data_IF_989226356376
#
_entry.id   IF_989226356376
#
_cell.length_a   1.000
_cell.length_b   1.000
_cell.length_c   1.000
_cell.angle_alpha   90.00
_cell.angle_beta   90.00
_cell.angle_gamma   90.00
#
_symmetry.space_group_name_H-M   'P 1'
#
loop_
_entity.id
_entity.type
_entity.pdbx_description
1 polymer ?
#
# COMPACT_ATOMS: atom_id res chain seq x y z
N UNK A 1 -7.88 35.47 -9.79
CA UNK A 1 -8.43 34.04 -9.61
C UNK A 1 -8.75 33.27 -8.35
N UNK A 2 -9.84 32.71 -8.65
CA UNK A 2 -9.93 31.77 -7.28
C UNK A 2 -9.53 30.86 -6.96
N UNK A 3 -9.26 30.38 -5.59
CA UNK A 3 -8.11 29.47 -5.25
C UNK A 3 -8.40 28.11 -5.79
N UNK A 4 -7.74 27.50 -6.11
CA UNK A 4 -7.48 25.96 -6.99
C UNK A 4 -8.47 25.26 -5.50
N UNK A 5 -9.27 24.71 -5.71
CA UNK A 5 -9.87 23.65 -4.36
C UNK A 5 -9.01 22.75 -4.57
N UNK A 6 -8.49 22.35 -3.43
CA UNK A 6 -6.90 21.23 -2.94
C UNK A 6 -7.66 20.17 -3.62
N UNK A 7 -7.33 19.55 -4.64
CA UNK A 7 -7.92 17.99 -5.52
C UNK A 7 -7.92 17.09 -4.36
N UNK A 8 -9.32 16.65 -3.95
CA UNK A 8 -9.47 15.94 -2.72
C UNK A 8 -9.21 14.53 -3.18
N UNK A 9 -7.54 14.17 -3.02
CA UNK A 9 -7.51 12.81 -3.36
C UNK A 9 -7.48 12.49 -1.98
N UNK A 10 -7.81 11.64 -1.62
CA UNK A 10 -7.70 10.08 -0.54
C UNK A 10 -6.11 10.17 -0.28
N UNK A 11 -5.31 9.91 1.08
CA UNK A 11 -4.06 9.87 1.12
C UNK A 11 -3.04 8.65 1.15
N UNK A 12 -3.99 7.53 0.03
CA UNK A 12 -3.34 6.34 -0.26
C UNK A 12 -3.34 6.42 -1.58
N UNK A 13 -3.36 7.41 -2.26
CA UNK A 13 -3.31 7.19 -3.88
C UNK A 13 -2.05 8.63 -4.08
N UNK A 14 -1.63 8.46 -5.67
CA UNK A 14 -0.63 9.34 -5.93
C UNK A 14 1.10 9.45 -5.61
N UNK A 15 0.79 8.73 -3.68
CA UNK A 15 1.67 8.34 -3.42
C UNK A 15 2.72 7.50 -3.33
N UNK A 16 3.96 7.31 -3.10
CA UNK A 16 5.02 6.55 -2.76
C UNK A 16 5.13 6.38 -1.32
N UNK A 17 4.62 4.81 -0.67
CA UNK A 17 4.89 4.23 0.84
C UNK A 17 6.10 3.77 0.29
N UNK A 18 6.69 3.43 1.71
CA UNK A 18 7.33 1.99 2.39
C UNK A 18 6.57 1.17 3.22
N UNK A 19 6.37 0.18 3.08
CA UNK A 19 5.49 -0.99 3.75
C UNK A 19 5.99 -1.51 4.82
N UNK A 20 5.24 -1.70 5.67
CA UNK A 20 5.62 -2.19 6.91
C UNK A 20 4.57 -3.01 7.88
N UNK A 21 5.00 -4.21 8.08
CA UNK A 21 3.81 -5.43 9.44
C UNK A 21 4.24 -4.63 10.82
N UNK A 22 2.84 -4.72 11.52
CA UNK A 22 3.06 -4.40 12.56
C UNK A 22 2.61 -5.64 13.30
N UNK A 23 3.20 -5.51 14.65
CA UNK A 23 2.10 -6.52 15.81
C UNK A 23 0.66 -6.10 15.94
N UNK A 24 -0.06 -6.49 16.66
CA UNK A 24 -1.44 -5.64 17.21
C UNK A 24 -0.66 -4.75 18.21
N UNK A 25 -1.21 -3.43 18.39
CA UNK A 25 -1.08 -2.45 19.45
C UNK A 25 -1.69 -3.37 21.15
N UNK A 26 -0.87 -2.74 21.68
CA UNK A 26 -1.18 -2.92 22.92
C UNK A 26 -1.92 -1.92 23.86
N UNK A 27 -3.33 -1.85 23.50
CA UNK A 27 -3.89 -0.92 23.99
C UNK A 27 -4.28 -0.25 25.81
N UNK A 28 -4.03 -1.90 26.21
CA UNK A 28 -4.84 -1.76 27.58
C UNK A 28 -6.10 -2.19 27.32
N UNK A 29 -7.08 -3.04 28.47
CA UNK A 29 -7.93 -3.93 28.09
C UNK A 29 -9.18 -2.65 28.28
N UNK A 30 -9.22 -1.15 28.47
CA UNK A 30 -10.07 -0.45 28.82
C UNK A 30 -9.62 1.03 28.16
N UNK A 31 -8.80 1.06 27.27
CA UNK A 31 -8.20 2.01 26.22
C UNK A 31 -8.49 1.99 24.68
N UNK A 32 -9.85 2.48 24.56
CA UNK A 32 -9.79 2.50 23.42
C UNK A 32 -9.06 3.54 22.00
N UNK A 33 -8.79 3.51 20.72
CA UNK A 33 -8.07 4.53 20.34
C UNK A 33 -9.05 5.67 19.85
N UNK A 34 -8.98 6.51 20.78
CA UNK A 34 -10.53 7.82 20.86
C UNK A 34 -9.78 8.87 20.92
N UNK A 35 -10.27 9.70 19.50
CA UNK A 35 -10.08 11.03 19.48
C UNK A 35 -9.53 11.75 20.69
N UNK A 36 -9.22 11.42 22.05
CA UNK A 36 -8.73 12.43 22.79
C UNK A 36 -7.04 11.43 22.99
N UNK A 37 -7.16 10.50 23.08
CA UNK A 37 -5.70 9.17 23.16
C UNK A 37 -4.99 9.70 22.26
N UNK A 38 -5.61 9.79 20.70
CA UNK A 38 -4.75 10.59 19.50
C UNK A 38 -4.18 11.48 19.80
N UNK A 39 -5.29 12.92 20.20
CA UNK A 39 -4.56 13.71 20.46
C UNK A 39 -3.79 13.91 21.43
N UNK A 40 -3.46 13.02 22.61
CA UNK A 40 -2.30 12.52 23.64
C UNK A 40 -0.87 12.35 22.93
N UNK A 41 -1.69 11.11 22.19
CA UNK A 41 0.22 10.59 21.58
C UNK A 41 0.50 11.27 19.88
N UNK A 42 -0.40 12.29 19.57
CA UNK A 42 0.00 13.22 18.85
C UNK A 42 1.03 14.14 19.45
N UNK A 43 0.84 14.97 20.68
CA UNK A 43 1.23 15.95 21.61
C UNK A 43 2.95 15.23 21.96
N UNK A 44 2.79 14.06 22.68
CA UNK A 44 3.72 12.86 23.23
C UNK A 44 4.73 13.17 22.07
N UNK A 45 4.55 12.38 20.70
CA UNK A 45 5.77 12.16 19.35
C UNK A 45 6.04 13.80 18.87
N UNK A 46 4.87 15.03 19.38
CA UNK A 46 5.39 16.66 18.82
C UNK A 46 6.74 16.60 19.84
N UNK A 47 6.42 16.59 21.00
CA UNK A 47 7.30 16.75 22.48
C UNK A 47 8.61 15.80 22.01
N UNK A 48 8.59 14.94 21.53
CA UNK A 48 9.87 13.86 21.03
C UNK A 48 10.91 14.20 20.00
N UNK A 49 10.12 14.71 19.06
CA UNK A 49 10.72 15.51 17.31
C UNK A 49 11.06 16.62 18.07
N UNK A 50 9.79 17.71 19.10
CA UNK A 50 10.88 19.00 19.44
C UNK A 50 12.45 18.77 20.31
N UNK A 51 12.23 17.71 21.35
CA UNK A 51 13.16 17.54 22.16
C UNK A 51 14.11 16.94 21.49
N UNK A 52 14.29 16.22 20.73
CA UNK A 52 15.39 15.63 19.99
C UNK A 52 16.39 17.04 19.05
N UNK A 53 15.18 18.07 18.42
CA UNK A 53 15.97 19.29 17.68
C UNK A 53 16.46 20.14 18.79
N UNK A 54 16.15 20.10 20.23
CA UNK A 54 16.80 20.86 21.07
C UNK A 54 17.91 20.31 21.45
N UNK A 55 17.84 19.20 21.33
CA UNK A 55 19.18 18.38 22.13
C UNK A 55 20.39 18.61 21.65
N UNK A 56 20.45 18.69 20.26
CA UNK A 56 21.36 18.88 18.99
C UNK A 56 21.88 17.71 18.89
N UNK A 57 20.98 16.48 19.22
CA UNK A 57 21.39 15.15 19.48
C UNK A 57 20.55 14.52 17.87
N UNK A 58 21.17 15.03 16.36
CA UNK A 58 20.73 14.58 15.20
C UNK A 58 21.25 12.81 15.74
N UNK A 59 21.66 12.33 16.73
CA UNK A 59 21.41 10.73 17.08
C UNK A 59 21.05 9.55 15.80
N UNK A 60 21.80 9.11 15.46
CA UNK A 60 20.88 8.41 13.79
C UNK A 60 20.77 8.89 12.85
N UNK A 61 21.41 10.18 12.40
CA UNK A 61 21.49 10.54 11.26
C UNK A 61 22.68 10.26 10.00
N UNK A 62 22.84 9.07 10.03
CA UNK A 62 23.47 8.32 8.90
C UNK A 62 23.73 9.79 7.65
N UNK A 63 24.89 9.70 6.96
CA UNK A 63 25.04 10.72 5.91
C UNK A 63 23.43 11.16 4.78
N UNK A 64 23.42 10.47 4.89
CA UNK A 64 21.76 10.34 3.67
C UNK A 64 20.92 11.29 4.53
N UNK A 65 20.96 12.03 5.59
CA UNK A 65 19.64 12.76 6.22
C UNK A 65 19.91 14.18 6.10
N UNK A 66 20.39 14.60 4.94
CA UNK A 66 19.97 15.99 4.10
C UNK A 66 18.39 16.89 3.73
N UNK A 67 18.03 15.48 3.96
CA UNK A 67 15.68 15.95 3.92
C UNK A 67 15.72 16.57 4.77
N UNK A 68 16.01 16.22 6.29
CA UNK A 68 15.22 16.90 7.64
C UNK A 68 16.18 18.05 7.78
N UNK A 69 17.11 18.20 7.07
CA UNK A 69 17.80 19.55 7.43
C UNK A 69 17.24 20.51 6.74
N UNK A 70 16.22 20.43 5.33
CA UNK A 70 16.00 21.40 4.47
C UNK A 70 14.41 21.59 4.71
N UNK A 71 13.42 20.85 5.24
CA UNK A 71 12.37 20.93 5.77
C UNK A 71 11.93 22.16 6.59
N UNK A 72 12.75 22.51 7.63
CA UNK A 72 12.55 23.63 8.00
C UNK A 72 11.75 23.18 9.83
N UNK A 73 11.78 24.41 10.60
CA UNK A 73 11.30 23.70 11.97
C UNK A 73 9.60 23.26 11.50
N UNK A 74 9.68 21.66 12.71
CA UNK A 74 8.20 20.94 12.92
C UNK A 74 7.43 22.15 13.57
N UNK A 75 6.06 22.47 12.94
CA UNK A 75 5.06 23.10 13.13
C UNK A 75 3.96 22.55 13.77
N UNK A 76 3.36 21.23 13.42
CA UNK A 76 2.30 20.36 14.23
C UNK A 76 2.33 18.79 14.17
N UNK A 77 2.27 18.47 15.02
CA UNK A 77 2.17 16.36 14.62
C UNK A 77 0.01 16.33 14.99
N UNK A 78 -0.13 15.59 14.14
CA UNK A 78 -1.96 15.02 14.20
C UNK A 78 -1.70 13.58 14.01
N UNK A 79 -2.42 12.99 14.78
CA UNK A 79 -2.79 11.72 14.30
C UNK A 79 -4.79 11.55 14.81
N UNK A 80 -5.09 11.10 13.69
CA UNK A 80 -6.30 10.88 13.58
C UNK A 80 -6.67 9.79 12.75
N UNK A 81 -8.30 9.12 12.69
CA UNK A 81 -9.05 8.10 12.53
C UNK A 81 -9.14 8.54 10.89
N UNK A 82 -8.80 7.51 9.92
CA UNK A 82 -8.90 7.54 8.75
C UNK A 82 -10.26 6.99 8.67
N UNK A 83 -10.90 7.84 7.77
CA UNK A 83 -12.29 7.49 7.38
C UNK A 83 -12.21 6.67 5.86
N UNK A 84 -13.53 5.79 5.65
CA UNK A 84 -13.60 5.62 4.09
C UNK A 84 -13.49 6.30 3.10
N UNK A 85 -12.51 5.93 2.03
CA UNK A 85 -12.67 6.78 0.84
C UNK A 85 -13.64 7.94 0.19
N UNK A 86 -15.18 7.01 0.45
CA UNK A 86 -16.19 7.56 -0.15
C UNK A 86 -16.79 9.03 1.19
N UNK A 87 -16.16 8.93 2.06
CA UNK A 87 -16.49 9.71 3.46
C UNK A 87 -15.07 11.15 4.00
N UNK A 88 -14.34 10.39 2.80
CA UNK A 88 -13.27 11.78 3.35
C UNK A 88 -13.20 13.18 3.17
N UNK A 89 -12.84 13.78 3.59
CA UNK A 89 -12.86 15.39 2.70
C UNK A 89 -11.53 15.97 3.30
N UNK A 90 -11.06 16.88 2.81
CA UNK A 90 -9.76 17.26 2.89
C UNK A 90 -9.80 18.44 3.80
N UNK A 91 -10.94 19.12 3.80
CA UNK A 91 -11.32 20.21 5.02
C UNK A 91 -10.70 19.94 6.36
N UNK A 92 -11.05 18.25 6.82
CA UNK A 92 -10.78 17.49 7.77
C UNK A 92 -9.39 17.54 8.14
N UNK A 93 -8.51 17.83 7.00
CA UNK A 93 -7.13 17.85 7.65
C UNK A 93 -6.07 19.18 8.24
N UNK A 94 -7.15 20.45 8.01
CA UNK A 94 -7.20 21.43 8.80
C UNK A 94 -7.90 21.73 9.75
N UNK A 95 -8.95 21.03 10.48
CA UNK A 95 -9.47 21.38 11.24
C UNK A 95 -9.17 20.43 12.40
N UNK A 96 -9.17 20.95 13.54
CA UNK A 96 -8.76 20.19 14.85
C UNK A 96 -10.19 19.52 15.13
N UNK A 97 -10.50 18.28 14.88
CA UNK A 97 -11.64 17.76 14.97
C UNK A 97 -12.89 17.98 16.01
N UNK A 98 -13.87 18.43 15.82
CA UNK A 98 -14.46 18.98 16.88
C UNK A 98 -15.60 17.81 18.00
N UNK A 99 -15.30 18.05 19.36
CA UNK A 99 -14.83 17.31 20.09
C UNK A 99 -16.84 16.58 20.06
N UNK A 100 -17.43 16.70 19.08
CA UNK A 100 -18.92 15.93 18.84
C UNK A 100 -18.74 14.75 17.88
N UNK A 101 -18.53 14.95 16.83
CA UNK A 101 -17.84 13.96 15.75
C UNK A 101 -17.41 12.45 16.78
N UNK A 102 -17.94 11.91 17.18
CA UNK A 102 -17.47 10.28 17.82
C UNK A 102 -17.71 9.26 16.40
N UNK A 103 -16.56 9.21 15.64
CA UNK A 103 -16.05 8.48 15.10
C UNK A 103 -15.87 7.63 15.70
N UNK A 104 -16.41 6.53 15.32
CA UNK A 104 -16.09 4.33 15.92
C UNK A 104 -15.19 4.66 15.31
N UNK A 105 -13.64 4.14 16.00
CA UNK A 105 -12.85 3.18 15.57
C UNK A 105 -13.22 1.72 14.47
N UNK A 106 -14.62 1.75 15.03
CA UNK A 106 -14.73 0.19 13.79
C UNK A 106 -15.91 0.92 12.48
N UNK A 107 -15.73 1.60 12.50
CA UNK A 107 -16.47 2.77 11.02
C UNK A 107 -15.58 3.16 10.07
N UNK A 108 -13.81 3.07 10.26
CA UNK A 108 -13.05 3.32 9.99
C UNK A 108 -11.78 2.16 9.39
N UNK A 109 -11.15 2.73 8.26
CA UNK A 109 -10.18 2.19 7.27
C UNK A 109 -8.79 2.08 8.58
N UNK A 110 -8.88 2.75 9.40
CA UNK A 110 -7.67 2.56 9.53
C UNK A 110 -7.16 4.54 10.36
N UNK A 111 -6.03 4.71 10.39
CA UNK A 111 -5.06 5.68 10.99
C UNK A 111 -4.60 6.82 10.26
N UNK A 112 -4.47 8.08 10.12
CA UNK A 112 -3.36 8.50 9.58
C UNK A 112 -2.66 9.37 10.88
N UNK A 113 -1.36 9.28 10.73
CA UNK A 113 -0.05 10.44 11.41
C UNK A 113 0.23 11.21 10.59
N UNK A 114 0.51 12.97 10.34
CA UNK A 114 0.77 13.37 9.83
C UNK A 114 1.85 14.37 10.83
N UNK A 115 3.32 14.40 10.06
CA UNK A 115 4.04 15.23 11.13
C UNK A 115 4.53 17.01 9.99
N UNK A 116 4.03 17.79 10.21
CA UNK A 116 4.16 18.76 9.43
C UNK A 116 5.57 20.10 9.91
N UNK A 117 6.86 20.14 8.48
CA UNK A 117 7.33 21.12 8.90
C UNK A 117 7.20 22.34 7.83
N UNK A 118 8.17 23.45 8.10
CA UNK A 118 7.10 24.53 7.74
C UNK A 118 7.39 24.34 5.96
N UNK A 119 8.02 23.47 5.36
CA UNK A 119 8.67 23.18 3.61
C UNK A 119 7.79 21.82 3.48
N UNK A 120 7.63 20.86 4.36
CA UNK A 120 7.16 19.46 3.88
C UNK A 120 6.18 18.49 5.27
N UNK A 121 4.99 17.76 4.55
CA UNK A 121 4.50 17.08 5.88
C UNK A 121 4.87 15.84 5.30
N UNK A 122 4.90 14.97 6.14
CA UNK A 122 5.44 13.51 6.28
C UNK A 122 4.20 12.89 6.95
N UNK A 123 3.58 11.80 6.27
CA UNK A 123 2.67 11.01 6.77
C UNK A 123 2.88 9.60 6.97
N UNK A 124 2.01 8.85 7.76
CA UNK A 124 2.26 7.32 8.28
C UNK A 124 0.60 7.19 7.90
N UNK A 125 0.50 6.10 7.84
CA UNK A 125 -1.34 5.36 7.01
C UNK A 125 -0.97 3.77 8.16
N UNK A 126 -1.34 3.76 9.30
CA UNK A 126 -1.58 2.49 9.87
C UNK A 126 -3.35 2.02 8.92
N UNK A 127 -3.15 0.73 8.51
CA UNK A 127 -4.64 -0.04 7.85
C UNK A 127 -4.75 -0.99 8.69
N UNK A 128 -6.57 -1.14 9.23
CA UNK A 128 -7.07 -1.99 9.43
C UNK A 128 -7.36 -3.74 9.22
N UNK A 129 -7.31 -4.36 10.04
CA UNK A 129 -8.18 -5.93 9.34
C UNK A 129 -9.30 -5.74 9.41
N UNK A 130 -10.19 -5.12 8.25
CA UNK A 130 -11.78 -5.53 8.19
C UNK A 130 -12.14 -6.93 8.72
N UNK A 131 -11.37 -8.04 8.51
CA UNK A 131 -12.27 -9.18 8.95
C UNK A 131 -13.05 -9.74 9.79
N UNK A 132 -12.90 -8.65 11.18
CA UNK A 132 -13.52 -8.91 12.51
C UNK A 132 -14.68 -7.91 11.96
N UNK A 133 -15.28 -7.31 10.98
CA UNK A 133 -17.03 -6.36 10.89
C UNK A 133 -17.69 -7.10 9.52
N UNK A 134 -17.25 -8.03 9.32
CA UNK A 134 -17.98 -9.05 8.61
C UNK A 134 -19.18 -9.83 9.04
N UNK A 135 -20.21 -9.38 9.42
CA UNK A 135 -21.40 -10.68 10.44
C UNK A 135 -21.50 -11.76 10.15
N UNK A 136 -21.03 -12.52 9.39
CA UNK A 136 -20.62 -13.90 9.70
C UNK A 136 -19.45 -14.86 9.92
N UNK A 137 -18.18 -14.43 10.01
CA UNK A 137 -16.52 -14.57 10.38
C UNK A 137 -16.71 -14.37 11.97
N UNK A 138 -17.53 -15.36 12.80
CA UNK A 138 -16.88 -16.42 14.15
C UNK A 138 -16.98 -14.93 15.18
N UNK A 139 -16.66 -15.35 16.31
CA UNK A 139 -16.88 -14.86 17.64
C UNK A 139 -15.10 -14.75 18.37
N UNK A 140 -14.19 -14.98 17.47
CA UNK A 140 -12.53 -15.18 17.52
C UNK A 140 -12.13 -13.66 17.42
N UNK A 141 -12.39 -12.86 16.30
CA UNK A 141 -12.10 -12.12 16.25
C UNK A 141 -12.56 -10.69 16.83
N UNK A 142 -13.68 -10.65 17.00
CA UNK A 142 -14.35 -9.79 18.48
C UNK A 142 -13.33 -10.20 19.51
N UNK A 143 -13.17 -11.70 20.03
CA UNK A 143 -12.64 -12.09 21.16
C UNK A 143 -11.05 -11.23 21.29
N UNK A 144 -10.39 -10.88 20.12
CA UNK A 144 -9.05 -10.68 20.43
C UNK A 144 -8.78 -8.84 20.48
N UNK A 145 -9.84 -8.71 19.69
CA UNK A 145 -10.02 -6.80 20.18
C UNK A 145 -10.79 -6.76 21.62
N UNK A 146 -10.92 -7.91 22.18
CA UNK A 146 -11.58 -7.86 23.91
C UNK A 146 -10.24 -7.63 25.09
N UNK A 147 -8.99 -7.95 24.10
CA UNK A 147 -7.73 -7.99 25.14
C UNK A 147 -6.82 -7.11 25.51
N UNK A 148 -7.69 -5.64 24.68
CA UNK A 148 -6.56 -4.43 24.85
C UNK A 148 -5.54 -4.67 23.72
N UNK A 149 -6.13 -5.09 22.83
CA UNK A 149 -4.97 -4.89 21.17
C UNK A 149 -6.12 -4.69 20.20
N UNK A 150 -5.58 -3.92 19.31
CA UNK A 150 -6.17 -3.68 17.74
C UNK A 150 -5.14 -3.79 17.08
N UNK A 151 -5.82 -3.85 15.78
CA UNK A 151 -5.10 -4.89 14.55
C UNK A 151 -4.92 -3.92 14.00
N UNK A 152 -3.32 -3.38 13.68
CA UNK A 152 -3.19 -2.18 12.63
C UNK A 152 -2.16 -3.63 11.37
N UNK A 153 -2.34 -4.11 10.68
CA UNK A 153 -1.41 -4.98 10.36
C UNK A 153 -0.47 -4.53 9.11
N UNK A 154 -0.82 -3.53 8.77
CA UNK A 154 -0.06 -2.81 7.85
C UNK A 154 0.08 -1.53 8.18
N UNK A 155 1.64 -1.00 8.22
CA UNK A 155 1.74 0.42 8.16
C UNK A 155 2.37 1.13 6.66
N UNK A 156 1.49 2.67 6.01
CA UNK A 156 2.70 2.93 4.98
C UNK A 156 2.90 4.28 5.64
N UNK A 157 4.60 3.83 4.83
CA UNK A 157 5.07 5.53 5.74
C UNK A 157 5.70 6.21 4.30
N UNK A 158 5.74 7.56 4.36
CA UNK A 158 6.04 8.71 3.41
C UNK A 158 7.42 8.96 4.06
N UNK A 159 7.81 8.57 5.45
CA UNK A 159 8.41 9.43 6.18
C UNK A 159 10.29 9.48 5.78
N UNK A 160 11.19 10.04 5.87
CA UNK A 160 12.86 9.46 5.48
C UNK A 160 13.34 8.67 6.58
N UNK A 161 13.96 8.74 6.66
CA UNK A 161 14.61 7.06 7.07
C UNK A 161 15.00 7.57 8.94
N UNK A 162 15.51 8.58 9.50
CA UNK A 162 15.51 9.08 10.71
C UNK A 162 14.10 9.11 11.41
N UNK A 163 13.00 10.22 10.93
CA UNK A 163 11.93 10.57 11.25
C UNK A 163 11.28 9.15 11.28
N UNK A 164 11.23 8.19 10.43
CA UNK A 164 10.55 6.98 10.89
C UNK A 164 10.85 6.14 11.71
N UNK A 165 12.51 5.82 11.92
CA UNK A 165 13.38 5.51 13.16
C UNK A 165 12.36 6.08 14.34
N UNK A 166 12.72 7.02 14.80
CA UNK A 166 12.35 8.05 16.42
C UNK A 166 10.28 7.24 15.67
N UNK A 167 9.79 7.30 14.80
CA UNK A 167 8.25 6.88 14.78
C UNK A 167 8.11 5.47 15.27
N UNK A 168 9.02 4.45 14.42
CA UNK A 168 9.02 3.14 15.15
C UNK A 168 9.28 2.93 16.91
N UNK A 169 10.43 3.29 17.06
CA UNK A 169 10.78 3.71 18.19
C UNK A 169 9.18 4.16 19.38
N UNK A 170 9.03 4.86 18.87
CA UNK A 170 7.52 5.57 19.57
C UNK A 170 6.62 4.28 19.51
N UNK A 171 6.34 3.95 18.68
CA UNK A 171 5.13 3.07 18.62
C UNK A 171 5.49 1.58 19.32
N UNK A 172 7.18 1.51 19.37
CA UNK A 172 7.49 -0.48 19.91
C UNK A 172 7.56 0.15 21.84
N UNK A 173 7.89 1.51 22.01
CA UNK A 173 7.50 1.92 23.43
C UNK A 173 6.02 2.11 24.01
N UNK A 174 5.57 2.54 23.17
CA UNK A 174 3.74 3.02 23.89
C UNK A 174 2.74 1.92 23.63
N UNK A 175 3.44 1.45 22.83
CA UNK A 175 2.47 0.10 22.04
C UNK A 175 2.83 -1.52 22.36
N UNK A 176 3.91 -1.84 22.88
CA UNK A 176 4.65 -2.81 22.82
C UNK A 176 4.82 -3.99 21.37
N UNK A 177 4.97 -2.44 20.37
CA UNK A 177 5.09 -3.67 18.72
C UNK A 177 5.83 -3.54 18.48
N UNK A 178 5.51 -4.86 17.46
CA UNK A 178 7.01 -5.10 16.49
C UNK A 178 6.82 -4.78 15.73
N UNK A 179 7.73 -3.90 14.86
CA UNK A 179 7.46 -3.48 13.52
C UNK A 179 8.66 -3.98 12.26
N UNK A 180 8.21 -4.44 11.58
CA UNK A 180 9.27 -4.79 10.38
C UNK A 180 8.61 -4.37 9.29
N UNK A 181 9.99 -3.88 8.41
CA UNK A 181 9.62 -3.78 6.49
C UNK A 181 9.16 -4.99 6.16
N UNK A 182 7.89 -4.47 5.18
CA UNK A 182 7.42 -5.57 4.68
C UNK A 182 7.85 -5.72 3.39
N UNK A 183 8.01 -7.04 2.94
CA UNK A 183 8.66 -7.62 1.39
C UNK A 183 7.62 -8.41 1.03
N UNK A 184 7.82 -8.84 -0.34
CA UNK A 184 6.95 -9.70 -1.21
C UNK A 184 7.68 -10.33 -2.30
N UNK A 185 7.55 -11.86 -2.23
CA UNK A 185 8.61 -12.50 -2.99
C UNK A 185 8.17 -12.39 -4.90
N UNK A 186 8.60 -12.91 -5.55
CA UNK A 186 8.70 -12.43 -6.85
C UNK A 186 7.17 -12.89 -7.04
N UNK A 187 6.35 -14.37 -6.90
CA UNK A 187 5.38 -14.56 -7.34
C UNK A 187 4.08 -13.74 -6.35
N UNK A 188 4.09 -13.02 -5.55
CA UNK A 188 3.59 -12.66 -4.59
C UNK A 188 3.17 -11.31 -5.87
N UNK A 189 4.00 -10.31 -6.76
CA UNK A 189 3.99 -9.87 -7.28
C UNK A 189 2.83 -10.28 -8.60
N UNK A 190 3.01 -11.05 -9.16
CA UNK A 190 2.47 -11.70 -10.24
C UNK A 190 1.71 -12.17 -9.96
N UNK A 191 0.97 -13.03 -8.83
CA UNK A 191 -0.13 -13.14 -8.28
C UNK A 191 -1.13 -11.84 -8.09
N UNK A 192 -0.36 -10.59 -8.09
CA UNK A 192 -1.38 -9.32 -7.50
C UNK A 192 -2.07 -9.13 -8.42
N UNK A 193 -0.95 -8.84 -9.70
CA UNK A 193 -1.07 -8.12 -10.56
C UNK A 193 -2.28 -9.04 -11.62
N UNK A 194 -1.81 -10.44 -12.13
CA UNK A 194 -3.11 -11.13 -12.36
C UNK A 194 -4.57 -11.15 -11.70
N UNK A 195 -4.14 -11.20 -10.13
CA UNK A 195 -5.88 -10.92 -9.50
C UNK A 195 -6.38 -9.60 -9.78
N UNK A 196 -5.44 -8.51 -9.93
CA UNK A 196 -6.02 -7.18 -10.09
C UNK A 196 -6.25 -6.92 -11.70
N UNK A 197 -6.29 -7.69 -12.69
CA UNK A 197 -6.44 -7.52 -13.56
C UNK A 197 -7.84 -8.44 -13.98
N UNK A 198 -7.90 -9.66 -13.04
CA UNK A 198 -8.80 -10.21 -13.56
C UNK A 198 -9.77 -9.40 -12.67
N UNK A 199 -9.77 -8.87 -11.62
CA UNK A 199 -10.64 -8.22 -10.64
C UNK A 199 -11.10 -6.88 -11.67
N UNK A 200 -10.81 -5.62 -12.45
CA UNK A 200 -10.92 -5.09 -13.00
C UNK A 200 -11.81 -5.80 -14.96
N UNK A 201 -11.27 -7.30 -14.53
CA UNK A 201 -12.18 -7.56 -15.36
C UNK A 201 -14.08 -8.27 -15.64
N UNK A 202 -14.15 -7.83 -14.37
CA UNK A 202 -16.01 -8.17 -14.10
C UNK A 202 -16.72 -7.25 -13.81
N UNK A 203 -17.42 -7.42 -14.79
CA UNK A 203 -18.80 -6.58 -14.33
C UNK A 203 -19.29 -6.38 -12.93
N UNK A 204 -20.09 -5.04 -12.70
CA UNK A 204 -20.83 -5.33 -11.43
C UNK A 204 -21.73 -6.55 -11.02
N UNK A 205 -22.72 -7.20 -12.10
CA UNK A 205 -22.99 -8.51 -11.65
C UNK A 205 -21.95 -9.76 -11.10
N UNK A 206 -21.25 -9.36 -11.50
CA UNK A 206 -19.79 -10.34 -11.12
C UNK A 206 -19.73 -11.49 -12.27
N UNK A 207 -19.74 -11.05 -13.50
CA UNK A 207 -19.70 -11.85 -14.40
C UNK A 207 -18.73 -11.00 -15.27
N UNK A 208 -17.60 -11.95 -16.35
CA UNK A 208 -17.15 -11.55 -16.85
C UNK A 208 -17.51 -10.39 -18.48
N UNK A 209 -16.54 -9.71 -18.23
CA UNK A 209 -16.94 -8.65 -18.91
C UNK A 209 -16.35 -9.17 -20.42
N UNK A 210 -17.82 -8.28 -21.66
CA UNK A 210 -17.45 -8.85 -22.63
C UNK A 210 -15.91 -8.93 -23.44
N UNK A 211 -15.36 -9.36 -24.82
CA UNK A 211 -14.20 -9.11 -25.34
C UNK A 211 -13.56 -7.43 -25.39
N UNK A 212 -14.68 -6.71 -25.91
CA UNK A 212 -14.43 -5.04 -26.40
C UNK A 212 -14.34 -4.36 -25.37
N UNK A 213 -15.54 -4.64 -24.17
CA UNK A 213 -15.29 -3.90 -22.52
C UNK A 213 -13.98 -4.10 -21.73
N UNK A 214 -13.87 -5.63 -21.94
CA UNK A 214 -12.37 -5.88 -20.82
C UNK A 214 -11.33 -5.49 -21.73
N UNK A 215 -11.30 -5.35 -23.30
CA UNK A 215 -9.84 -4.70 -23.66
C UNK A 215 -9.72 -3.24 -23.41
N UNK A 216 -10.85 -2.75 -23.87
CA UNK A 216 -11.07 -1.36 -23.20
C UNK A 216 -10.60 -0.87 -22.10
N UNK A 217 -11.36 -1.84 -21.05
CA UNK A 217 -11.00 -1.69 -19.46
C UNK A 217 -9.34 -1.28 -19.12
N UNK A 218 -9.23 -2.42 -19.78
CA UNK A 218 -7.61 -3.12 -19.42
C UNK A 218 -6.44 -2.00 -19.95
N UNK A 219 -6.77 -1.46 -20.96
CA UNK A 219 -6.44 -0.27 -21.58
C UNK A 219 -6.01 0.77 -20.59
N UNK A 220 -7.38 0.99 -19.98
CA UNK A 220 -7.71 2.51 -19.65
C UNK A 220 -6.81 2.46 -17.99
N UNK A 221 -7.38 1.35 -17.37
CA UNK A 221 -6.58 1.09 -16.62
C UNK A 221 -5.05 0.49 -16.06
N UNK A 222 -4.95 -0.43 -16.70
CA UNK A 222 -3.27 -0.44 -16.43
C UNK A 222 -2.26 -0.17 -17.42
N UNK A 223 -2.67 0.74 -18.60
CA UNK A 223 -2.22 1.48 -19.36
C UNK A 223 -0.73 0.61 -19.59
N UNK A 224 0.42 1.26 -19.99
CA UNK A 224 1.56 0.91 -19.84
C UNK A 224 1.94 -0.08 -18.29
N UNK A 225 2.02 -1.62 -18.88
CA UNK A 225 3.61 -2.00 -17.84
C UNK A 225 4.56 -2.52 -17.85
N UNK A 226 5.43 -2.12 -16.60
CA UNK A 226 6.70 -2.39 -16.62
C UNK A 226 7.03 -3.19 -15.67
N UNK A 227 7.86 -4.51 -16.09
CA UNK A 227 8.20 -5.76 -14.89
C UNK A 227 9.62 -5.57 -15.08
N UNK A 228 10.12 -5.13 -13.96
CA UNK A 228 11.69 -5.02 -13.34
C UNK A 228 11.81 -6.44 -13.28
N UNK A 229 12.82 -6.96 -13.77
CA UNK A 229 13.47 -8.91 -13.47
C UNK A 229 15.08 -8.41 -12.92
N UNK A 230 15.07 -8.84 -11.88
CA UNK A 230 16.87 -9.30 -11.39
C UNK A 230 17.40 -10.38 -12.02
N UNK A 231 18.53 -10.42 -11.67
CA UNK A 231 19.35 -11.40 -12.08
C UNK A 231 20.42 -11.97 -10.36
N UNK A 232 20.41 -13.41 -10.10
CA UNK A 232 21.21 -13.84 -9.23
C UNK A 232 22.52 -14.55 -9.51
N UNK A 233 23.45 -13.85 -10.36
CA UNK A 233 24.07 -14.31 -11.16
C UNK A 233 25.48 -15.04 -10.11
N UNK A 234 25.77 -16.09 -11.04
CA UNK A 234 26.82 -16.99 -10.56
C UNK A 234 28.19 -16.26 -10.10
N UNK A 235 29.28 -16.77 -9.19
CA UNK A 235 30.14 -15.56 -8.47
C UNK A 235 30.03 -14.29 -7.74
N UNK A 236 28.96 -14.03 -7.83
CA UNK A 236 28.39 -12.57 -7.07
C UNK A 236 28.46 -11.54 -8.05
N UNK A 237 28.68 -11.85 -9.47
CA UNK A 237 29.39 -10.72 -10.68
C UNK A 237 27.47 -9.78 -10.71
N UNK A 238 28.37 -8.00 -10.73
CA UNK A 238 27.52 -7.27 -10.80
C UNK A 238 27.10 -6.99 -12.26
N UNK A 239 28.02 -7.82 -13.06
CA UNK A 239 27.41 -7.23 -14.54
C UNK A 239 26.21 -6.96 -15.20
N UNK A 240 25.20 -7.33 -14.85
CA UNK A 240 23.85 -7.29 -15.37
C UNK A 240 23.22 -7.66 -13.70
N UNK A 241 22.78 -6.69 -13.24
CA UNK A 241 21.70 -6.80 -11.86
C UNK A 241 20.18 -6.54 -12.19
N UNK A 242 19.73 -5.94 -13.01
CA UNK A 242 18.37 -6.14 -13.56
C UNK A 242 18.33 -5.62 -15.08
N UNK A 243 16.83 -6.31 -15.21
CA UNK A 243 16.47 -5.93 -16.63
C UNK A 243 14.69 -5.04 -16.89
N UNK A 244 14.68 -4.52 -17.75
CA UNK A 244 13.28 -3.94 -17.75
C UNK A 244 12.80 -4.16 -18.92
N UNK A 245 11.11 -4.53 -18.54
CA UNK A 245 10.48 -4.70 -19.86
C UNK A 245 8.86 -4.23 -19.73
N UNK A 246 9.23 -3.21 -20.54
CA UNK A 246 8.41 -2.48 -20.87
C UNK A 246 7.13 -3.16 -22.18
N UNK A 247 5.81 -3.56 -21.52
CA UNK A 247 5.12 -3.85 -22.52
C UNK A 247 3.94 -2.65 -23.14
N UNK A 248 3.63 -2.46 -24.35
CA UNK A 248 2.65 -1.22 -24.70
C UNK A 248 1.29 -1.35 -24.26
N UNK A 249 0.57 -0.28 -23.56
CA UNK A 249 -1.08 -0.89 -23.45
C UNK A 249 -1.46 -1.47 -24.07
N UNK A 250 -1.67 -1.45 -25.78
CA UNK A 250 -2.54 -2.24 -26.51
C UNK A 250 -2.06 -3.59 -26.78
N UNK A 251 -0.86 -4.50 -26.26
CA UNK A 251 -0.30 -5.25 -25.75
C UNK A 251 -1.22 -6.13 -24.92
N UNK A 252 -1.36 -5.26 -23.99
CA UNK A 252 -1.98 -6.40 -22.48
C UNK A 252 -3.21 -7.39 -22.94
N UNK A 253 -4.26 -6.70 -23.60
CA UNK A 253 -5.39 -7.53 -23.74
C UNK A 253 -5.20 -8.99 -24.80
N UNK A 254 -4.16 -8.74 -25.36
CA UNK A 254 -3.59 -9.77 -26.35
C UNK A 254 -2.48 -10.95 -25.91
N UNK A 255 -2.27 -10.62 -24.99
CA UNK A 255 -1.03 -10.59 -23.94
C UNK A 255 -1.77 -12.03 -22.97
N UNK A 256 -2.60 -11.22 -22.13
CA UNK A 256 -3.67 -12.35 -21.49
C UNK A 256 -4.58 -13.27 -22.23
N UNK A 257 -5.24 -12.71 -23.48
CA UNK A 257 -5.94 -13.62 -24.00
C UNK A 257 -4.92 -14.71 -24.39
N UNK A 258 -3.74 -14.67 -24.69
CA UNK A 258 -2.68 -15.83 -25.28
C UNK A 258 -2.83 -16.45 -24.35
N UNK A 259 -2.21 -16.06 -22.92
CA UNK A 259 -2.20 -16.55 -21.65
C UNK A 259 -3.30 -17.19 -21.25
N UNK A 260 -4.19 -17.33 -21.28
CA UNK A 260 -5.46 -18.14 -20.87
C UNK A 260 -5.31 -19.59 -22.03
N UNK A 261 -4.91 -19.42 -23.35
CA UNK A 261 -4.86 -20.36 -24.20
C UNK A 261 -3.50 -21.59 -23.69
N UNK A 262 -2.32 -21.05 -23.41
CA UNK A 262 -1.48 -21.11 -22.50
C UNK A 262 -1.49 -22.01 -21.22
N UNK A 263 -2.25 -21.40 -20.17
CA UNK A 263 -2.71 -21.97 -19.39
C UNK A 263 -3.60 -23.24 -18.86
N UNK A 264 -4.41 -23.51 -20.00
CA UNK A 264 -5.55 -24.80 -20.05
C UNK A 264 -4.30 -25.43 -20.19
N UNK A 265 -3.23 -25.74 -20.67
CA UNK A 265 -2.70 -27.11 -20.21
C UNK A 265 -2.11 -27.23 -19.04
N UNK A 266 -1.76 -25.76 -18.66
CA UNK A 266 -0.12 -26.12 -17.20
C UNK A 266 -1.05 -25.78 -16.07
N UNK A 267 -2.05 -25.42 -16.03
CA UNK A 267 -3.25 -24.99 -14.86
C UNK A 267 -2.93 -24.01 -13.88
N UNK A 268 -2.15 -23.07 -14.91
CA UNK A 268 -1.59 -21.79 -14.27
C UNK A 268 -2.73 -20.71 -14.06
N UNK A 269 -2.74 -20.13 -12.51
CA UNK A 269 -3.81 -18.94 -12.63
C UNK A 269 -2.86 -17.60 -12.67
N UNK A 270 -2.28 -17.92 -13.54
CA UNK A 270 -1.07 -16.42 -14.38
C UNK A 270 -0.83 -16.21 -15.60
N UNK A 271 -1.96 -15.78 -16.73
CA UNK A 271 -2.41 -15.95 -17.86
C UNK A 271 -1.30 -14.72 -18.40
N UNK A 272 -1.06 -13.32 -17.78
CA UNK A 272 -0.74 -12.58 -18.43
C UNK A 272 1.56 -12.82 -18.31
N UNK A 273 1.86 -13.54 -16.65
CA UNK A 273 2.70 -14.23 -16.76
C UNK A 273 3.22 -15.34 -17.75
N UNK A 274 2.65 -15.92 -17.70
CA UNK A 274 2.73 -17.27 -19.09
C UNK A 274 2.81 -16.76 -20.03
N UNK A 275 2.24 -15.82 -20.72
CA UNK A 275 2.39 -15.37 -22.28
C UNK A 275 3.89 -14.47 -21.88
N UNK A 276 4.02 -13.98 -21.15
CA UNK A 276 5.29 -12.82 -20.44
C UNK A 276 6.27 -13.72 -21.13
N UNK A 277 6.18 -14.75 -20.01
CA UNK A 277 7.35 -15.54 -20.19
C UNK A 277 8.09 -16.76 -21.12
N UNK A 278 6.38 -16.77 -21.83
CA UNK A 278 6.56 -17.59 -23.36
C UNK A 278 7.27 -17.22 -24.57
N UNK A 279 6.37 -15.46 -24.75
CA UNK A 279 7.62 -14.71 -25.45
C UNK A 279 8.98 -14.48 -25.00
N UNK A 280 9.22 -14.07 -23.96
CA UNK A 280 10.63 -13.59 -23.84
C UNK A 280 11.87 -14.32 -24.39
N UNK A 281 11.00 -15.90 -23.41
CA UNK A 281 12.42 -16.91 -24.05
C UNK A 281 12.20 -17.24 -25.26
N UNK A 282 11.01 -17.04 -26.24
CA UNK A 282 11.31 -17.47 -27.38
C UNK A 282 11.54 -16.56 -28.18
N UNK A 283 12.04 -15.47 -27.88
CA UNK A 283 12.61 -14.00 -28.80
C UNK A 283 13.71 -13.63 -28.01
N UNK A 284 13.59 -13.65 -26.82
CA UNK A 284 15.43 -12.80 -26.12
C UNK A 284 16.02 -13.88 -25.93
N UNK A 285 15.62 -15.78 -26.12
CA UNK A 285 16.74 -16.23 -24.82
C UNK A 285 16.27 -16.38 -23.59
N UNK A 286 15.47 -15.60 -22.94
CA UNK A 286 15.59 -15.69 -21.67
C UNK A 286 14.45 -15.89 -20.91
N UNK A 287 14.97 -17.00 -19.65
CA UNK A 287 13.83 -17.69 -19.05
C UNK A 287 13.60 -17.16 -18.07
N UNK A 288 12.33 -16.80 -18.22
CA UNK A 288 11.56 -15.40 -16.91
C UNK A 288 11.32 -16.65 -15.59
N UNK A 289 11.16 -18.03 -15.78
CA UNK A 289 10.68 -18.95 -15.09
C UNK A 289 11.81 -19.44 -14.24
N UNK A 290 13.28 -19.49 -14.90
CA UNK A 290 14.63 -19.93 -14.18
C UNK A 290 14.83 -19.49 -12.79
N UNK A 291 15.20 -19.77 -11.82
CA UNK A 291 15.12 -20.01 -10.29
C UNK A 291 16.34 -18.55 -10.19
N UNK A 292 16.95 -18.38 -10.70
CA UNK A 292 17.61 -17.18 -10.97
C UNK A 292 17.53 -15.91 -10.88
N UNK A 293 16.25 -15.78 -11.73
CA UNK A 293 15.46 -14.86 -12.48
C UNK A 293 14.65 -14.11 -11.24
N UNK A 294 14.57 -13.41 -10.98
CA UNK A 294 13.18 -12.48 -9.31
C UNK A 294 12.60 -11.45 -10.27
N UNK A 295 11.33 -11.58 -10.66
CA UNK A 295 10.56 -10.26 -10.69
C UNK A 295 10.83 -9.38 -9.47
N UNK A 296 11.28 -8.35 -9.73
CA UNK A 296 11.51 -7.17 -8.40
C UNK A 296 10.44 -6.47 -8.18
N UNK A 297 10.08 -5.47 -9.47
CA UNK A 297 8.82 -4.98 -9.46
C UNK A 297 7.78 -4.96 -10.70
N UNK A 298 6.66 -4.69 -10.40
CA UNK A 298 5.78 -4.65 -11.31
C UNK A 298 5.10 -3.17 -11.32
N UNK A 299 5.19 -1.98 -12.43
CA UNK A 299 4.60 -0.75 -12.39
C UNK A 299 3.30 -0.69 -13.30
N UNK A 300 2.12 -0.55 -13.25
CA UNK A 300 1.59 0.09 -14.60
C UNK A 300 0.71 1.34 -14.20
N UNK A 301 -0.38 1.55 -14.92
CA UNK A 301 -1.32 2.57 -14.45
C UNK A 301 -1.94 2.82 -13.19
N UNK A 302 -2.43 1.77 -12.52
CA UNK A 302 -3.19 1.20 -11.33
C UNK A 302 -2.29 1.35 -10.06
N UNK A 303 -0.92 0.98 -10.42
CA UNK A 303 -0.04 0.48 -8.97
C UNK A 303 1.17 0.29 -9.44
N UNK A 304 2.23 0.63 -8.64
CA UNK A 304 3.24 -0.10 -8.56
C UNK A 304 3.79 -0.96 -7.50
N UNK A 305 4.41 -1.45 -7.75
CA UNK A 305 4.33 -2.59 -6.41
C UNK A 305 5.81 -3.34 -6.33
N UNK A 306 6.75 -3.39 -5.58
CA UNK A 306 7.91 -3.70 -4.93
C UNK A 306 8.40 -4.62 -4.50
N UNK A 307 9.18 -5.90 -4.53
CA UNK A 307 9.70 -6.89 -3.38
C UNK A 307 9.94 -6.18 -2.29
N UNK A 308 11.16 -4.66 -2.19
CA UNK A 308 11.38 -4.26 -1.14
C UNK A 308 10.46 -3.37 -0.51
N UNK A 309 8.86 -3.81 -0.48
CA UNK A 309 8.20 -3.37 -0.24
C UNK A 309 7.54 -1.71 -0.46
N UNK A 310 8.08 -1.15 -1.79
CA UNK A 310 7.58 0.01 -2.28
C UNK A 310 5.60 -0.29 -3.05
N UNK A 311 5.18 0.98 -2.39
CA UNK A 311 3.79 0.65 -3.17
C UNK A 311 3.25 2.86 -3.44
N UNK A 312 2.90 2.08 -4.72
CA UNK A 312 2.20 3.33 -5.03
C UNK A 312 0.70 2.80 -5.49
N UNK A 313 -0.01 3.72 -5.25
CA UNK A 313 -1.52 3.46 -5.82
C UNK A 313 -1.65 5.07 -6.27
N UNK A 314 -2.56 4.18 -7.50
CA UNK A 314 -2.73 5.71 -8.51
C UNK A 314 -4.11 6.41 -8.09
N UNK A 315 -4.31 7.47 -8.26
CA UNK A 315 -6.11 7.66 -8.17
C UNK A 315 -6.30 8.18 -9.59
N UNK A 316 -7.51 6.89 -9.70
CA UNK A 316 -8.00 7.23 -10.93
C UNK A 316 -9.52 8.12 -10.88
N UNK A 317 -9.50 9.35 -11.55
CA UNK A 317 -10.73 10.15 -11.55
C UNK A 317 -11.64 9.52 -12.54
N UNK A 318 -13.12 9.67 -12.23
CA UNK A 318 -13.88 8.82 -12.87
C UNK A 318 -14.13 9.27 -14.00
N UNK A 319 -14.07 8.31 -15.17
CA UNK A 319 -14.88 8.43 -16.78
C UNK A 319 -15.71 7.57 -16.25
N UNK A 320 -17.10 8.44 -17.05
CA UNK A 320 -18.58 7.70 -16.85
C UNK A 320 -19.09 6.16 -17.46
N UNK A 321 -17.85 5.44 -17.96
CA UNK A 321 -17.79 4.10 -17.48
C UNK A 321 -17.14 3.24 -16.25
N UNK A 322 -17.47 1.88 -15.59
CA UNK A 322 -17.30 1.25 -14.69
C UNK A 322 -16.37 2.07 -13.35
N UNK A 323 -16.80 2.66 -12.90
CA UNK A 323 -16.61 3.36 -11.76
C UNK A 323 -16.06 2.60 -10.42
N UNK A 324 -16.84 1.91 -10.17
CA UNK A 324 -17.76 0.70 -9.35
C UNK A 324 -16.50 -0.92 -9.03
N UNK A 325 -16.44 -1.12 -10.61
CA UNK A 325 -15.51 -2.70 -10.52
C UNK A 325 -14.24 -1.99 -10.20
N UNK A 326 -13.51 -0.81 -10.47
CA UNK A 326 -12.26 -0.43 -10.51
C UNK A 326 -11.80 -0.22 -9.14
N UNK A 327 -12.94 0.73 -8.02
CA UNK A 327 -13.03 1.11 -7.16
C UNK A 327 -12.96 -0.22 -5.81
N UNK A 328 -13.59 -1.08 -6.46
CA UNK A 328 -13.70 -2.98 -6.06
C UNK A 328 -12.16 -3.38 -6.02
N UNK A 329 -11.79 -3.75 -7.53
CA UNK A 329 -10.75 -4.32 -7.47
C UNK A 329 -9.83 -3.06 -7.01
N UNK A 330 -9.66 -2.61 -6.65
CA UNK A 330 -8.20 -1.60 -5.63
C UNK A 330 -8.63 -1.72 -4.28
N UNK A 331 -10.02 -1.85 -3.68
CA UNK A 331 -10.10 -2.13 -2.22
C UNK A 331 -9.38 -3.64 -2.19
N UNK A 332 -9.53 -4.42 -2.90
CA UNK A 332 -9.58 -5.86 -2.71
C UNK A 332 -7.86 -6.02 -2.51
N UNK A 333 -7.27 -5.24 -3.79
CA UNK A 333 -5.57 -4.93 -3.99
C UNK A 333 -4.89 -4.92 -2.41
N UNK A 334 -5.84 -3.44 -1.95
CA UNK A 334 -5.28 -3.13 -0.67
C UNK A 334 -5.62 -4.32 0.27
N UNK A 335 -6.74 -4.83 0.74
CA UNK A 335 -6.91 -5.70 1.54
C UNK A 335 -5.98 -7.26 1.38
N UNK A 336 -5.69 -7.42 -0.12
CA UNK A 336 -4.61 -8.31 -0.17
C UNK A 336 -3.22 -7.87 0.50
N UNK A 337 -3.15 -6.47 0.54
CA UNK A 337 -1.58 -6.03 1.39
C UNK A 337 -1.61 -6.61 2.57
N UNK A 338 -3.13 -6.00 3.58
CA UNK A 338 -3.21 -6.06 4.54
C UNK A 338 -3.57 -7.53 4.96
N UNK A 339 -4.07 -8.13 4.33
CA UNK A 339 -3.81 -9.87 4.78
C UNK A 339 -2.30 -10.39 4.56
N UNK A 340 -1.71 -9.81 3.82
CA UNK A 340 -0.25 -10.45 3.62
C UNK A 340 0.66 -9.84 4.93
N UNK A 341 0.37 -8.93 5.22
CA UNK A 341 0.91 -8.17 6.59
C UNK A 341 0.72 -8.74 7.71
N UNK A 342 -0.62 -9.56 7.78
CA UNK A 342 -1.28 -9.86 9.09
C UNK A 342 -0.71 -11.44 8.74
N UNK A 343 0.38 -12.19 7.97
CA UNK A 343 0.82 -13.09 8.23
C UNK A 343 -0.01 -14.13 7.38
N UNK A 344 -1.63 -13.68 7.19
CA UNK A 344 -2.43 -15.12 6.44
C UNK A 344 -1.94 -15.18 5.01
N UNK A 345 -1.10 -16.71 5.19
CA UNK A 345 -1.01 -16.67 3.92
C UNK A 345 -2.49 -16.63 3.41
N UNK A 346 -2.79 -16.32 1.89
CA UNK A 346 -3.63 -16.31 1.11
C UNK A 346 -3.32 -17.74 0.05
N UNK A 347 -4.21 -18.24 1.19
CA UNK A 347 -3.82 -20.44 0.75
C UNK A 347 -5.06 -20.30 -0.06
N UNK A 348 -4.95 -20.56 -1.57
CA UNK A 348 -5.40 -21.03 -2.55
C UNK A 348 -6.06 -20.21 -3.58
#
# INVERSE_FOLDING_TARGET
MAPEIPNQVYPLYNTTFSLYRLSPLHTGSNETLSNSRLRELARQFHDILAGEVLRGVRVGLGQEDDALARVGALQTVTWRLLPEEETWSAEDETEMANDDTTMSLAACRGMIVTATYEKMAYKVILLRDERGDYTDTSMVTLRAETAGFQNFPLMLSRMPGSLREVFVNFLVETFDNRISPLQFPSRYLIDTFERYVADISMGEDGEPLDMIERSRVLRNTIKETLVVVGFDLPDGSAALKTAEINLAREDLPRMIARGKMIGRQEDTDSPFFDALATYIKGHLALDLRHEKVKILRIACGAFVLGTEGKLKLTHMAGGEDGESSRGAATRRLLNGFISHAAGSSSTT
#
